data_IF_169874703797
#
_entry.id   IF_169874703797
#
_cell.length_a   1.000
_cell.length_b   1.000
_cell.length_c   1.000
_cell.angle_alpha   90.00
_cell.angle_beta   90.00
_cell.angle_gamma   90.00
#
_symmetry.space_group_name_H-M   'P 1'
#
loop_
_entity.id
_entity.type
_entity.pdbx_description
1 polymer ?
#
# COMPACT_ATOMS: atom_id res chain seq x y z
N UNK A 1 -31.25 -20.86 -17.97
CA UNK A 1 -30.15 -20.64 -16.95
C UNK A 1 -29.21 -21.57 -16.96
N UNK A 2 -28.90 -22.73 -17.88
CA UNK A 2 -28.02 -23.56 -18.41
C UNK A 2 -26.59 -22.63 -18.37
N UNK A 3 -27.19 -22.36 -19.61
CA UNK A 3 -26.10 -21.15 -20.59
C UNK A 3 -24.92 -20.53 -19.74
N UNK A 4 -25.81 -19.39 -19.15
CA UNK A 4 -24.74 -18.76 -17.67
C UNK A 4 -24.75 -19.82 -16.67
N UNK A 5 -24.93 -20.84 -16.36
CA UNK A 5 -24.29 -21.56 -15.52
C UNK A 5 -22.70 -22.48 -16.01
N UNK A 6 -23.07 -22.50 -17.30
CA UNK A 6 -21.97 -23.39 -17.97
C UNK A 6 -21.09 -22.27 -18.55
N UNK A 7 -21.73 -21.02 -18.41
CA UNK A 7 -20.05 -19.92 -19.01
C UNK A 7 -19.75 -19.36 -18.04
N UNK A 8 -20.45 -19.48 -16.45
CA UNK A 8 -19.41 -19.09 -15.34
C UNK A 8 -18.70 -20.31 -14.84
N UNK A 9 -19.01 -21.49 -15.22
CA UNK A 9 -17.98 -22.71 -15.12
C UNK A 9 -17.15 -22.80 -16.01
N UNK A 10 -17.27 -22.48 -17.08
CA UNK A 10 -15.89 -22.45 -18.20
C UNK A 10 -14.95 -21.11 -17.34
N UNK A 11 -15.55 -20.25 -16.98
CA UNK A 11 -14.37 -18.61 -16.48
C UNK A 11 -13.72 -19.44 -15.53
N UNK A 12 -14.64 -20.14 -14.11
CA UNK A 12 -13.99 -20.76 -13.05
C UNK A 12 -12.86 -21.65 -13.67
N UNK A 13 -12.83 -22.40 -14.65
CA UNK A 13 -11.48 -23.19 -14.89
C UNK A 13 -10.64 -22.58 -15.55
N UNK A 14 -10.78 -21.36 -15.83
CA UNK A 14 -10.09 -19.93 -16.30
C UNK A 14 -8.96 -18.97 -15.25
N UNK A 15 -9.23 -19.49 -14.47
CA UNK A 15 -8.68 -18.85 -12.71
C UNK A 15 -7.45 -19.81 -12.41
N UNK A 16 -6.19 -18.75 -12.28
CA UNK A 16 -5.12 -19.28 -11.85
C UNK A 16 -5.52 -19.52 -10.15
N UNK A 17 -4.86 -20.63 -9.71
CA UNK A 17 -4.94 -20.92 -8.28
C UNK A 17 -4.17 -19.68 -7.47
N UNK A 18 -5.19 -18.83 -6.23
CA UNK A 18 -4.05 -17.81 -5.49
C UNK A 18 -3.44 -17.97 -4.93
N UNK A 19 -2.55 -17.26 -4.87
CA UNK A 19 -1.77 -17.77 -3.83
C UNK A 19 -1.73 -17.33 -1.97
N UNK A 20 -1.61 -18.01 -1.03
CA UNK A 20 -2.49 -17.45 0.14
C UNK A 20 -1.17 -17.82 0.62
N UNK A 21 -1.02 -16.54 2.18
CA UNK A 21 -0.33 -16.51 3.14
C UNK A 21 -0.27 -17.82 4.15
N UNK A 22 -1.05 -18.66 4.09
CA UNK A 22 -0.70 -20.17 4.46
C UNK A 22 -0.16 -21.55 4.27
N UNK A 23 -0.06 -20.55 2.22
CA UNK A 23 0.29 -21.86 1.71
C UNK A 23 1.85 -22.17 2.05
N UNK A 24 2.18 -23.88 1.97
CA UNK A 24 3.21 -24.47 2.28
C UNK A 24 4.22 -24.23 1.04
N UNK A 25 5.57 -24.61 1.31
CA UNK A 25 6.65 -24.44 0.21
C UNK A 25 6.26 -25.15 -1.08
N UNK A 26 5.21 -26.19 -1.24
CA UNK A 26 5.08 -27.15 -2.48
C UNK A 26 3.98 -26.73 -2.99
N UNK A 27 2.82 -26.34 -2.47
CA UNK A 27 1.96 -25.77 -2.95
C UNK A 27 2.24 -24.15 -3.64
N UNK A 28 3.11 -22.97 -2.61
CA UNK A 28 3.49 -22.14 -3.10
C UNK A 28 3.85 -22.63 -4.75
N UNK A 29 5.37 -23.37 -4.48
CA UNK A 29 6.20 -23.84 -5.99
C UNK A 29 5.04 -24.02 -6.89
N UNK A 30 3.82 -24.97 -6.90
CA UNK A 30 3.10 -25.63 -7.74
C UNK A 30 2.30 -24.04 -7.97
N UNK A 31 2.25 -23.35 -7.18
CA UNK A 31 1.07 -22.30 -7.93
C UNK A 31 2.21 -21.41 -8.55
N UNK A 32 3.63 -20.83 -8.51
CA UNK A 32 4.44 -19.95 -8.69
C UNK A 32 4.61 -20.40 -10.41
N UNK A 33 4.76 -21.87 -10.67
CA UNK A 33 4.97 -22.80 -12.05
C UNK A 33 3.29 -22.14 -12.84
N UNK A 34 2.65 -22.65 -12.71
CA UNK A 34 1.17 -22.16 -13.16
C UNK A 34 1.16 -20.42 -13.51
N UNK A 35 1.16 -20.39 -12.45
CA UNK A 35 1.67 -18.63 -12.90
C UNK A 35 2.79 -17.86 -14.02
N UNK A 36 3.95 -18.48 -14.00
CA UNK A 36 5.11 -18.58 -14.78
C UNK A 36 4.79 -19.34 -16.37
N UNK A 37 3.92 -20.14 -16.71
CA UNK A 37 3.18 -20.72 -17.58
C UNK A 37 2.28 -19.81 -18.28
N UNK A 38 1.43 -19.11 -17.54
CA UNK A 38 0.88 -18.07 -17.67
C UNK A 38 1.41 -17.14 -18.73
N UNK A 39 2.70 -16.46 -18.22
CA UNK A 39 3.44 -15.62 -18.36
C UNK A 39 4.65 -15.96 -19.79
N UNK A 40 4.86 -17.14 -19.50
CA UNK A 40 5.10 -17.84 -21.04
C UNK A 40 4.20 -17.50 -21.70
N UNK A 41 2.84 -17.92 -21.92
CA UNK A 41 2.01 -18.03 -23.15
C UNK A 41 1.40 -17.05 -23.53
N UNK A 42 2.39 -15.44 -22.60
CA UNK A 42 1.88 -14.10 -23.27
C UNK A 42 0.10 -13.98 -22.26
N UNK A 43 0.16 -14.41 -21.37
CA UNK A 43 -1.14 -13.95 -20.72
C UNK A 43 -1.10 -13.12 -19.82
N UNK A 44 -1.94 -12.36 -19.44
CA UNK A 44 -2.12 -10.86 -18.40
C UNK A 44 -2.67 -12.09 -17.27
N UNK A 45 -1.24 -11.69 -16.46
CA UNK A 45 -1.90 -12.87 -14.80
C UNK A 45 -3.29 -11.69 -13.96
N UNK A 46 -3.25 -10.35 -14.32
CA UNK A 46 -4.18 -9.73 -13.39
C UNK A 46 -6.02 -10.80 -14.06
N UNK A 47 -5.73 -10.33 -15.19
CA UNK A 47 -7.03 -11.15 -15.65
C UNK A 47 -7.57 -12.60 -15.39
N UNK A 48 -5.95 -13.24 -15.21
CA UNK A 48 -5.88 -14.93 -15.14
C UNK A 48 -6.48 -14.85 -13.67
N UNK A 49 -5.69 -14.27 -13.03
CA UNK A 49 -6.09 -14.06 -11.40
C UNK A 49 -7.70 -13.72 -10.93
N UNK A 50 -8.36 -12.77 -11.73
CA UNK A 50 -9.97 -12.39 -12.04
C UNK A 50 -9.49 -10.99 -10.90
N UNK A 51 -8.35 -10.48 -11.07
CA UNK A 51 -8.49 -9.01 -10.68
C UNK A 51 -8.09 -8.55 -9.32
N UNK A 52 -8.63 -10.30 -8.62
CA UNK A 52 -8.02 -10.82 -6.98
C UNK A 52 -7.18 -9.52 -6.21
N UNK A 53 -6.03 -9.70 -6.83
CA UNK A 53 -4.72 -8.88 -6.40
C UNK A 53 -4.54 -7.14 -6.39
N UNK A 54 -5.49 -6.95 -7.73
CA UNK A 54 -5.57 -5.87 -8.14
C UNK A 54 -6.40 -4.76 -7.21
N UNK A 55 -5.61 -3.82 -5.99
CA UNK A 55 -6.28 -2.96 -5.64
C UNK A 55 -6.41 -1.96 -7.33
N UNK A 56 -8.39 -1.24 -7.28
CA UNK A 56 -7.95 -0.32 -8.58
C UNK A 56 -7.36 0.83 -8.43
N UNK A 57 -6.73 1.33 -9.02
CA UNK A 57 -6.00 2.61 -9.07
C UNK A 57 -6.59 4.00 -8.43
N UNK A 58 -6.79 4.62 -7.53
CA UNK A 58 -7.16 4.92 -6.91
C UNK A 58 -6.79 6.56 -7.14
N UNK A 59 -7.38 7.34 -7.82
CA UNK A 59 -7.48 8.92 -8.00
C UNK A 59 -6.69 9.27 -6.68
N UNK A 60 -5.58 10.47 -7.72
CA UNK A 60 -4.42 11.03 -5.86
C UNK A 60 -6.05 11.92 -4.84
N UNK A 61 -6.82 12.34 -5.67
CA UNK A 61 -7.56 13.08 -4.50
C UNK A 61 -8.35 12.09 -3.15
N UNK A 62 -8.63 11.39 -3.90
CA UNK A 62 -9.36 9.75 -3.19
C UNK A 62 -8.71 9.70 -1.68
N UNK A 63 -7.20 9.27 -2.48
CA UNK A 63 -5.94 8.84 -1.28
C UNK A 63 -5.93 9.52 -0.39
N UNK A 64 -5.95 11.27 -0.95
CA UNK A 64 -5.58 12.11 -0.12
C UNK A 64 -6.73 12.43 1.19
N UNK A 65 -7.69 12.46 0.04
CA UNK A 65 -9.28 12.21 1.17
C UNK A 65 -9.01 11.37 2.02
N UNK A 66 -8.83 9.90 2.26
CA UNK A 66 -8.62 9.02 3.12
C UNK A 66 -7.88 9.54 4.32
N UNK A 67 -7.20 10.08 3.96
CA UNK A 67 -5.78 10.49 4.85
C UNK A 67 -6.53 11.98 5.49
N UNK A 68 -7.28 12.13 5.59
CA UNK A 68 -7.80 13.92 6.23
C UNK A 68 -8.27 13.82 7.37
N UNK A 69 -8.06 14.41 8.36
CA UNK A 69 -8.93 14.61 9.49
C UNK A 69 -10.46 15.12 9.14
N UNK A 70 -11.09 14.45 10.33
CA UNK A 70 -12.83 14.97 9.76
C UNK A 70 -12.89 16.04 9.57
N UNK A 71 -12.11 17.18 10.00
CA UNK A 71 -12.54 18.75 10.19
C UNK A 71 -11.56 19.08 8.31
N UNK A 72 -11.05 18.46 8.40
CA UNK A 72 -10.39 19.01 6.92
C UNK A 72 -11.20 18.43 5.75
N UNK A 73 -11.19 17.29 5.94
CA UNK A 73 -12.56 16.01 4.97
C UNK A 73 -13.78 17.36 5.07
N UNK A 74 -14.37 18.04 5.84
CA UNK A 74 -15.65 18.29 5.59
C UNK A 74 -15.57 19.88 5.02
N UNK A 75 -14.47 20.75 5.54
CA UNK A 75 -14.37 22.10 4.53
C UNK A 75 -14.05 21.81 3.15
N UNK A 76 -12.90 20.45 2.80
CA UNK A 76 -12.43 20.29 1.60
C UNK A 76 -13.69 20.07 0.66
N UNK A 77 -14.87 19.35 1.17
CA UNK A 77 -15.57 18.97 0.21
C UNK A 77 -16.83 20.15 0.33
N UNK A 78 -17.08 20.93 1.43
CA UNK A 78 -17.49 22.53 0.85
C UNK A 78 -17.13 23.39 -0.09
N UNK A 79 -16.10 23.53 0.38
CA UNK A 79 -14.94 24.54 -0.54
C UNK A 79 -15.24 23.44 -2.07
N UNK A 80 -14.55 22.30 -2.41
CA UNK A 80 -14.75 21.87 -3.78
C UNK A 80 -16.13 21.78 -4.21
N UNK A 81 -17.28 21.57 -3.76
CA UNK A 81 -18.66 21.72 -4.13
C UNK A 81 -18.68 22.79 -4.67
N UNK A 82 -18.65 24.54 -3.98
CA UNK A 82 -18.54 25.88 -4.53
C UNK A 82 -18.27 25.90 -6.03
N UNK A 83 -16.65 25.02 -5.47
CA UNK A 83 -15.76 25.57 -7.12
C UNK A 83 -16.33 24.93 -8.27
N UNK A 84 -16.84 23.24 -8.31
CA UNK A 84 -16.90 22.99 -9.10
C UNK A 84 -18.62 23.63 -9.70
N UNK A 85 -19.50 23.87 -8.94
CA UNK A 85 -20.86 24.70 -9.53
C UNK A 85 -19.95 25.86 -10.18
N UNK A 86 -18.97 26.81 -9.87
CA UNK A 86 -18.76 27.79 -10.18
C UNK A 86 -17.68 27.87 -11.83
N UNK A 87 -17.53 26.80 -12.28
CA UNK A 87 -17.02 26.49 -13.28
C UNK A 87 -17.52 25.74 -14.03
N UNK A 88 -18.63 25.41 -13.86
CA UNK A 88 -19.77 25.04 -14.99
C UNK A 88 -21.22 25.29 -14.73
N UNK A 89 -21.52 26.66 -15.25
CA UNK A 89 -22.68 27.69 -15.25
C UNK A 89 -23.49 26.91 -16.16
N UNK A 90 -23.28 25.62 -16.89
CA UNK A 90 -24.25 25.47 -17.93
C UNK A 90 -25.11 23.82 -17.72
N UNK A 91 -26.41 24.41 -17.22
CA UNK A 91 -27.04 23.02 -16.71
C UNK A 91 -27.39 22.08 -16.84
N UNK A 92 -27.11 20.53 -16.40
CA UNK A 92 -28.17 19.87 -16.10
C UNK A 92 -27.55 18.85 -14.56
N UNK A 93 -28.27 18.28 -13.74
CA UNK A 93 -28.22 17.08 -12.98
C UNK A 93 -27.59 17.53 -11.75
N UNK A 94 -28.90 17.60 -10.81
CA UNK A 94 -28.29 17.97 -9.27
C UNK A 94 -28.16 16.61 -8.33
N UNK A 95 -26.82 16.23 -8.43
CA UNK A 95 -26.52 15.08 -7.16
C UNK A 95 -26.74 16.21 -5.74
N UNK A 96 -27.38 15.61 -4.94
CA UNK A 96 -27.91 15.95 -3.79
C UNK A 96 -26.45 16.05 -2.59
N UNK A 97 -26.49 17.34 -3.19
CA UNK A 97 -24.91 17.89 -1.61
C UNK A 97 -26.04 18.19 -0.58
N UNK A 98 -25.60 18.01 0.86
CA UNK A 98 -26.48 18.31 1.38
C UNK A 98 -25.87 19.40 2.50
N UNK A 99 -24.75 20.01 1.64
CA UNK A 99 -24.06 20.93 2.80
C UNK A 99 -23.76 22.51 1.34
N UNK A 100 -24.14 23.64 2.54
CA UNK A 100 -24.07 25.11 1.66
C UNK A 100 -22.30 25.32 0.63
N UNK A 101 -22.42 25.68 0.05
CA UNK A 101 -21.54 26.12 -0.73
C UNK A 101 -20.29 26.77 -0.25
N UNK A 102 -19.07 26.69 0.53
CA UNK A 102 -18.13 27.82 1.63
C UNK A 102 -17.09 27.90 0.41
N UNK A 103 -17.37 29.20 0.34
CA UNK A 103 -16.50 30.14 0.00
C UNK A 103 -15.18 30.49 1.04
N UNK A 104 -13.77 30.59 0.71
CA UNK A 104 -13.21 31.09 2.29
C UNK A 104 -13.16 32.54 1.87
N UNK A 105 -13.13 33.44 3.34
CA UNK A 105 -13.28 34.89 3.10
C UNK A 105 -11.67 35.72 2.29
N UNK A 106 -12.70 36.75 2.14
CA UNK A 106 -11.06 37.49 1.65
C UNK A 106 -10.32 37.66 2.02
N UNK A 107 -9.17 37.33 1.58
CA UNK A 107 -7.23 38.08 2.14
C UNK A 107 -6.94 39.19 1.39
N UNK A 108 -6.21 39.74 2.63
CA UNK A 108 -5.85 41.14 1.76
C UNK A 108 -4.00 40.56 1.49
N UNK A 109 -3.43 40.48 0.38
CA UNK A 109 -1.93 39.82 -0.12
C UNK A 109 -0.92 40.89 0.23
N UNK A 110 -1.26 41.84 0.43
CA UNK A 110 -0.52 43.43 0.68
C UNK A 110 -0.10 43.44 1.89
N UNK A 111 -1.37 43.51 3.49
CA UNK A 111 -1.22 43.18 4.24
C UNK A 111 -1.23 42.29 5.51
N UNK A 112 -1.68 41.16 4.98
CA UNK A 112 -1.61 39.49 5.49
C UNK A 112 0.15 39.11 5.24
N UNK A 113 0.73 39.35 6.00
CA UNK A 113 2.23 38.79 5.92
C UNK A 113 2.44 39.06 7.54
N UNK A 114 3.07 37.53 8.03
CA UNK A 114 3.92 37.46 9.34
C UNK A 114 5.36 36.90 8.92
N UNK A 115 6.09 36.97 10.20
CA UNK A 115 7.38 36.14 9.91
C UNK A 115 7.27 35.13 10.17
N UNK A 116 7.98 33.81 9.18
CA UNK A 116 8.13 32.53 9.51
C UNK A 116 9.11 32.22 10.85
N UNK A 117 8.13 31.52 11.93
CA UNK A 117 9.21 31.04 12.80
C UNK A 117 10.50 30.55 11.90
N UNK A 118 11.72 30.71 13.10
CA UNK A 118 12.45 29.81 12.49
C UNK A 118 12.69 28.64 12.65
N UNK A 119 13.08 27.83 11.70
CA UNK A 119 13.52 26.28 11.99
C UNK A 119 13.07 25.82 10.16
N UNK A 120 13.86 24.83 10.03
CA UNK A 120 14.70 24.15 8.56
C UNK A 120 13.39 23.49 8.00
N UNK A 121 11.76 22.97 8.68
CA UNK A 121 10.78 22.46 8.39
C UNK A 121 10.00 23.56 8.49
N UNK A 122 9.82 24.59 8.77
CA UNK A 122 8.78 25.73 9.18
C UNK A 122 9.41 26.21 7.56
N UNK A 123 10.06 27.10 6.84
CA UNK A 123 9.96 27.33 5.41
C UNK A 123 9.45 26.32 4.86
N UNK A 124 9.97 25.37 4.83
CA UNK A 124 9.33 24.41 3.67
C UNK A 124 7.49 24.25 4.05
N UNK A 125 7.40 24.34 5.29
CA UNK A 125 5.77 23.94 5.47
C UNK A 125 5.13 25.03 5.25
N UNK A 126 5.63 25.93 5.06
CA UNK A 126 4.76 27.55 4.90
C UNK A 126 4.80 27.89 3.55
N UNK A 127 6.09 27.35 2.50
CA UNK A 127 5.95 27.50 1.35
C UNK A 127 5.18 26.75 1.05
N UNK A 128 4.67 25.70 0.82
CA UNK A 128 3.63 23.77 0.26
C UNK A 128 2.11 24.60 1.50
N UNK A 129 2.03 25.63 2.15
CA UNK A 129 0.52 26.10 2.92
C UNK A 129 0.15 27.13 1.79
N UNK A 130 1.19 27.66 1.65
CA UNK A 130 1.03 29.29 0.46
C UNK A 130 1.08 28.68 -1.10
N UNK A 131 1.42 27.42 -1.66
CA UNK A 131 0.84 27.26 -2.90
C UNK A 131 -0.33 26.52 -2.74
N UNK A 132 -0.59 25.88 -1.70
CA UNK A 132 -2.52 25.32 -1.41
C UNK A 132 -3.33 26.42 -1.56
N UNK A 133 -3.03 28.03 -0.53
CA UNK A 133 -3.63 29.05 -0.55
C UNK A 133 -3.41 29.82 -1.99
N UNK A 134 -2.46 29.89 -2.86
CA UNK A 134 -3.15 30.33 -4.64
C UNK A 134 -4.33 28.99 -4.49
N UNK A 135 -4.22 27.74 -4.74
CA UNK A 135 -5.79 27.23 -5.58
C UNK A 135 -6.63 27.56 -4.83
N UNK A 136 -6.48 27.89 -3.12
CA UNK A 136 -8.03 27.70 -1.98
C UNK A 136 -8.45 29.53 -2.40
N UNK A 137 -8.04 30.10 -2.88
CA UNK A 137 -8.58 31.03 -3.38
C UNK A 137 -8.20 31.78 -4.71
N UNK A 138 -8.06 31.00 -5.36
CA UNK A 138 -7.75 31.20 -7.47
C UNK A 138 -6.63 32.44 -7.13
N UNK A 139 -5.83 32.40 -6.05
CA UNK A 139 -4.62 33.64 -6.02
C UNK A 139 -3.21 33.26 -6.99
N UNK A 140 -2.69 34.10 -7.69
CA UNK A 140 -1.10 33.30 -8.12
C UNK A 140 -0.17 34.62 -7.29
N UNK A 141 0.76 33.59 -6.35
CA UNK A 141 2.07 34.52 -6.11
C UNK A 141 1.58 34.67 -4.45
N UNK A 142 1.10 33.77 -3.72
CA UNK A 142 1.15 33.39 -2.29
C UNK A 142 2.41 33.05 -1.63
N UNK A 143 3.08 34.40 -1.02
CA UNK A 143 4.26 33.46 -0.09
C UNK A 143 4.25 33.22 1.26
N UNK A 144 5.41 32.27 2.02
CA UNK A 144 5.50 31.81 2.84
C UNK A 144 4.66 32.83 4.11
N UNK A 145 5.17 33.68 3.97
CA UNK A 145 4.57 35.07 4.84
C UNK A 145 3.06 35.40 5.06
N UNK A 146 2.16 35.14 3.98
CA UNK A 146 1.04 34.80 3.65
C UNK A 146 0.29 33.26 4.84
N UNK A 147 0.83 32.97 4.57
CA UNK A 147 0.77 31.48 5.03
C UNK A 147 1.00 31.17 6.63
N UNK A 148 2.19 31.94 6.95
CA UNK A 148 2.18 32.39 8.59
C UNK A 148 1.31 33.41 9.14
N UNK A 149 0.84 34.03 8.32
CA UNK A 149 0.25 35.16 8.65
C UNK A 149 -0.96 34.03 9.36
N UNK A 150 -1.98 33.51 8.11
CA UNK A 150 -2.88 32.96 8.42
C UNK A 150 -2.85 31.73 9.27
N UNK A 151 -2.23 30.91 9.46
CA UNK A 151 -1.84 30.10 11.16
C UNK A 151 -1.84 30.52 12.23
N UNK A 152 -1.99 32.36 12.06
CA UNK A 152 -2.06 32.46 13.67
C UNK A 152 -3.69 33.21 13.32
N UNK A 153 -3.95 34.46 12.34
CA UNK A 153 -4.78 35.15 12.57
C UNK A 153 -6.37 34.28 11.61
N UNK A 154 -5.69 33.13 11.42
CA UNK A 154 -7.34 32.39 10.74
C UNK A 154 -7.39 31.06 10.75
N UNK A 155 -6.94 30.40 12.14
CA UNK A 155 -7.02 29.19 12.05
C UNK A 155 -8.21 28.47 11.98
N UNK A 156 -9.23 28.85 12.19
CA UNK A 156 -10.17 28.10 11.23
C UNK A 156 -10.09 27.62 9.94
N UNK A 157 -9.24 28.45 9.39
CA UNK A 157 -9.11 28.37 7.65
C UNK A 157 -7.25 27.06 7.85
N UNK A 158 -7.49 27.14 8.93
CA UNK A 158 -6.11 26.11 8.59
C UNK A 158 -6.19 24.96 8.01
N UNK A 159 -7.35 24.09 8.37
CA UNK A 159 -7.81 22.85 8.15
C UNK A 159 -8.01 22.83 6.21
N UNK A 160 -8.67 23.80 6.13
CA UNK A 160 -9.29 23.92 4.71
C UNK A 160 -7.19 23.75 3.67
N UNK A 161 -6.96 24.80 4.31
CA UNK A 161 -5.27 25.15 3.66
C UNK A 161 -4.25 23.60 3.75
N UNK A 162 -4.49 22.71 4.78
CA UNK A 162 -3.92 21.39 4.72
C UNK A 162 -4.44 20.92 3.69
N UNK A 163 -5.90 20.85 3.90
CA UNK A 163 -6.58 19.60 2.96
C UNK A 163 -6.05 19.83 1.51
N UNK A 164 -6.25 21.21 1.15
CA UNK A 164 -5.75 21.39 -0.23
C UNK A 164 -4.47 21.14 -0.40
N UNK A 165 -3.40 21.26 0.20
CA UNK A 165 -2.32 20.94 0.33
C UNK A 165 -1.69 19.26 0.47
N UNK A 166 -2.69 18.75 0.93
CA UNK A 166 -2.69 17.02 1.11
C UNK A 166 -2.94 16.42 -0.44
N UNK A 167 -3.94 16.90 -1.46
CA UNK A 167 -4.10 16.60 -2.55
C UNK A 167 -3.19 17.25 -3.50
N UNK A 168 -2.76 18.22 -3.11
CA UNK A 168 -1.39 18.44 -3.84
C UNK A 168 -0.56 18.03 -4.03
N UNK A 169 0.20 17.11 -2.59
CA UNK A 169 1.20 16.56 -2.69
C UNK A 169 0.80 14.83 -3.10
N UNK A 170 -0.84 14.53 -2.81
CA UNK A 170 -0.90 13.21 -3.59
C UNK A 170 -0.70 13.34 -4.91
N UNK A 171 -1.03 14.59 -5.81
CA UNK A 171 -1.16 14.90 -7.13
C UNK A 171 0.31 15.09 -7.75
N UNK A 172 1.37 15.25 -7.14
CA UNK A 172 2.81 15.65 -7.62
C UNK A 172 3.02 13.83 -7.24
N UNK A 173 2.86 12.96 -5.94
CA UNK A 173 2.94 12.07 -5.99
C UNK A 173 2.30 10.72 -6.77
N UNK A 174 1.54 11.44 -7.24
CA UNK A 174 0.87 10.79 -8.35
C UNK A 174 1.67 10.59 -9.78
N UNK A 175 2.08 11.74 -10.16
CA UNK A 175 2.52 12.42 -11.54
C UNK A 175 4.16 11.68 -11.39
N UNK A 176 5.12 11.46 -9.94
CA UNK A 176 6.15 10.65 -9.93
C UNK A 176 6.05 9.26 -9.95
N UNK A 177 5.07 8.65 -10.02
CA UNK A 177 4.48 7.33 -9.86
C UNK A 177 5.10 7.26 -11.28
N UNK A 178 6.29 6.16 -11.45
CA UNK A 178 6.77 5.08 -12.49
C UNK A 178 5.59 4.76 -13.21
N UNK A 179 4.37 4.06 -12.33
CA UNK A 179 3.65 3.45 -13.20
C UNK A 179 2.40 4.56 -13.61
N UNK A 180 2.27 5.78 -13.10
CA UNK A 180 1.47 6.42 -14.11
C UNK A 180 1.19 6.49 -15.02
N UNK A 181 1.82 6.39 -15.81
CA UNK A 181 1.71 6.29 -17.95
C UNK A 181 1.37 5.03 -18.49
N UNK A 182 0.73 4.00 -17.28
CA UNK A 182 0.37 2.69 -17.56
C UNK A 182 -0.94 2.37 -18.12
N UNK A 183 -1.53 1.81 -18.80
CA UNK A 183 -3.35 1.48 -19.08
C UNK A 183 -3.46 0.81 -17.73
N UNK A 184 -5.01 1.06 -17.34
CA UNK A 184 -5.14 0.32 -16.43
C UNK A 184 -4.99 -0.87 -16.01
N UNK A 185 -5.26 -1.85 -17.05
CA UNK A 185 -4.58 -3.57 -17.55
C UNK A 185 -3.15 -3.30 -17.25
N UNK A 186 -2.65 -3.20 -18.18
CA UNK A 186 -1.01 -2.97 -17.43
C UNK A 186 -0.54 -2.58 -15.67
N UNK A 187 -1.03 -1.57 -15.12
CA UNK A 187 -1.22 -1.70 -13.85
C UNK A 187 -1.70 -2.42 -12.66
N UNK A 188 -2.86 -3.03 -13.59
CA UNK A 188 -3.60 -4.51 -12.86
C UNK A 188 -2.77 -5.27 -12.99
N UNK A 189 -1.82 -5.59 -13.86
CA UNK A 189 -0.68 -6.45 -14.47
C UNK A 189 0.20 -6.74 -12.95
N UNK A 190 1.07 -5.10 -13.60
CA UNK A 190 2.47 -5.35 -12.44
C UNK A 190 2.09 -5.43 -11.20
N UNK A 191 1.00 -5.01 -10.27
CA UNK A 191 0.28 -4.92 -9.15
C UNK A 191 0.26 -6.29 -8.70
N UNK A 192 -0.72 -7.14 -9.93
CA UNK A 192 -0.53 -8.44 -9.26
C UNK A 192 0.61 -9.37 -9.41
N UNK A 193 1.53 -9.23 -10.14
CA UNK A 193 2.91 -9.29 -10.23
C UNK A 193 3.75 -9.05 -8.87
N UNK A 194 3.45 -7.86 -8.52
CA UNK A 194 4.51 -7.72 -7.27
C UNK A 194 3.85 -8.38 -6.12
N UNK A 195 2.43 -8.57 -6.24
CA UNK A 195 1.52 -9.24 -4.87
C UNK A 195 1.86 -10.58 -4.87
N UNK A 196 2.02 -11.01 -5.94
CA UNK A 196 2.41 -12.51 -6.14
C UNK A 196 3.65 -12.68 -5.34
N UNK A 197 4.99 -12.13 -6.00
CA UNK A 197 6.32 -11.99 -5.48
C UNK A 197 6.18 -11.22 -4.15
N UNK A 198 5.48 -10.72 -3.67
CA UNK A 198 5.05 -10.56 -2.01
C UNK A 198 4.82 -11.70 -1.50
N UNK A 199 3.88 -12.21 -1.72
CA UNK A 199 3.04 -13.64 -1.14
C UNK A 199 4.39 -14.61 -1.04
N UNK A 200 5.04 -15.02 -2.35
CA UNK A 200 5.97 -16.13 -2.22
C UNK A 200 7.13 -15.88 -1.57
N UNK A 201 7.87 -15.05 -1.61
CA UNK A 201 8.88 -14.46 -0.09
C UNK A 201 8.54 -14.60 0.62
N UNK A 202 7.27 -14.41 1.41
CA UNK A 202 6.86 -14.43 2.89
C UNK A 202 6.67 -15.69 3.04
N UNK A 203 6.05 -16.56 2.21
CA UNK A 203 6.07 -18.28 3.08
C UNK A 203 7.40 -19.22 2.25
N UNK A 204 8.26 -18.35 1.90
CA UNK A 204 9.58 -18.78 1.92
C UNK A 204 10.45 -18.63 3.08
N UNK A 205 10.19 -17.35 3.69
CA UNK A 205 10.74 -17.02 4.68
C UNK A 205 10.28 -17.65 5.99
N UNK A 206 8.85 -18.06 5.81
CA UNK A 206 8.21 -18.45 7.18
C UNK A 206 8.72 -19.93 7.23
N UNK A 207 8.45 -20.77 5.80
CA UNK A 207 8.85 -22.59 6.06
C UNK A 207 10.13 -22.40 6.49
N UNK A 208 11.06 -21.87 5.74
CA UNK A 208 12.82 -21.83 6.29
C UNK A 208 12.90 -21.06 7.70
N UNK A 209 12.39 -20.58 8.58
CA UNK A 209 12.39 -20.01 9.86
C UNK A 209 11.80 -21.67 10.76
N UNK A 210 10.94 -22.44 9.66
CA UNK A 210 10.17 -23.33 10.66
C UNK A 210 10.99 -24.39 9.83
N UNK A 211 11.65 -24.89 8.92
CA UNK A 211 12.73 -25.83 8.93
C UNK A 211 14.25 -25.65 9.97
N UNK A 212 14.51 -24.39 9.65
CA UNK A 212 15.38 -24.34 10.97
C UNK A 212 15.14 -24.42 12.15
N UNK A 213 13.86 -23.86 12.41
CA UNK A 213 13.37 -24.75 14.03
C UNK A 213 13.19 -26.22 14.46
N UNK A 214 13.14 -27.12 13.53
CA UNK A 214 13.13 -28.25 13.05
C UNK A 214 14.95 -28.81 13.36
N UNK A 215 15.14 -28.57 12.17
CA UNK A 215 16.93 -29.51 12.13
C UNK A 215 17.51 -29.03 13.52
N UNK A 216 17.36 -27.59 14.23
CA UNK A 216 17.87 -27.40 15.28
C UNK A 216 17.75 -28.09 16.76
N UNK A 217 15.88 -28.48 17.04
CA UNK A 217 15.69 -29.06 17.57
C UNK A 217 15.91 -30.94 17.46
N UNK A 218 16.30 -31.39 16.31
CA UNK A 218 16.97 -32.50 15.73
C UNK A 218 18.04 -32.91 16.43
N UNK A 219 19.39 -31.52 15.99
CA UNK A 219 20.36 -32.01 16.33
C UNK A 219 20.52 -31.77 17.87
N UNK A 220 19.82 -31.12 18.51
CA UNK A 220 19.74 -30.89 20.29
C UNK A 220 19.53 -32.14 20.17
N UNK A 221 18.30 -33.67 19.90
CA UNK A 221 17.80 -34.65 19.90
C UNK A 221 19.25 -35.59 19.70
N UNK A 222 19.56 -35.53 18.65
CA UNK A 222 21.10 -35.98 18.52
C UNK A 222 22.03 -36.27 19.51
N UNK A 223 22.29 -34.47 19.82
CA UNK A 223 23.00 -34.89 21.25
C UNK A 223 23.20 -35.47 22.09
N UNK A 224 21.71 -35.25 22.67
CA UNK A 224 21.65 -36.21 23.98
C UNK A 224 21.91 -37.96 23.36
N UNK A 225 21.23 -38.43 22.22
CA UNK A 225 21.35 -39.83 21.87
C UNK A 225 22.68 -40.10 21.89
N UNK A 226 23.78 -39.70 21.55
CA UNK A 226 24.96 -39.55 21.24
C UNK A 226 25.65 -39.57 22.53
N UNK A 227 25.33 -39.00 23.66
CA UNK A 227 25.56 -38.66 25.02
C UNK A 227 25.34 -39.46 25.60
N UNK A 228 24.12 -40.25 25.30
CA UNK A 228 23.93 -42.03 25.83
C UNK A 228 24.35 -42.91 25.84
N UNK A 229 24.54 -43.04 24.12
CA UNK A 229 25.31 -44.01 23.20
C UNK A 229 26.63 -44.32 24.09
N UNK A 230 27.90 -43.18 24.25
CA UNK A 230 29.08 -42.53 24.52
C UNK A 230 28.97 -43.27 25.99
N UNK A 231 28.21 -42.81 27.03
CA UNK A 231 27.64 -43.74 28.35
C UNK A 231 27.57 -45.27 28.15
N UNK A 232 26.84 -45.68 27.78
CA UNK A 232 26.36 -46.83 27.11
C UNK A 232 27.73 -48.11 26.52
N UNK A 233 28.08 -47.36 25.96
CA UNK A 233 30.00 -48.29 25.28
C UNK A 233 30.48 -48.10 26.52
N UNK A 234 30.85 -46.72 27.18
CA UNK A 234 31.76 -46.90 28.23
C UNK A 234 30.81 -47.87 29.76
N UNK A 235 30.16 -48.38 29.49
CA UNK A 235 29.91 -49.58 30.37
C UNK A 235 29.69 -50.69 30.12
N UNK A 236 29.45 -51.16 28.68
CA UNK A 236 29.75 -52.36 28.35
C UNK A 236 31.13 -52.43 28.08
N UNK A 237 31.98 -51.59 28.09
CA UNK A 237 33.75 -51.93 28.04
C UNK A 237 33.86 -52.11 29.38
N UNK A 238 33.84 -51.46 29.89
CA UNK A 238 34.11 -52.12 31.72
C UNK A 238 33.42 -53.42 32.45
N UNK A 239 32.40 -53.80 31.32
CA UNK A 239 31.85 -55.58 31.93
C UNK A 239 32.35 -56.36 30.95
N UNK A 240 33.74 -55.70 30.02
CA UNK A 240 34.48 -56.99 29.37
C UNK A 240 33.40 -57.53 27.92
N UNK A 241 32.78 -56.52 27.57
CA UNK A 241 31.98 -56.86 26.34
C UNK A 241 32.76 -56.23 25.22
N UNK A 242 33.02 -57.13 24.35
CA UNK A 242 33.41 -56.41 23.15
C UNK A 242 32.47 -55.57 22.39
N UNK A 243 32.81 -54.15 21.95
CA UNK A 243 31.72 -53.99 20.87
C UNK A 243 32.83 -53.72 19.24
N UNK A 244 31.73 -54.18 18.18
CA UNK A 244 32.06 -54.38 16.86
C UNK A 244 32.33 -53.14 16.55
N UNK A 245 33.08 -53.01 15.38
CA UNK A 245 33.51 -51.66 14.80
C UNK A 245 33.00 -51.14 13.77
N UNK A 246 31.93 -52.00 13.45
CA UNK A 246 30.81 -50.96 12.87
C UNK A 246 29.91 -50.26 13.08
N UNK A 247 29.85 -49.93 14.53
CA UNK A 247 28.86 -49.04 15.22
C UNK A 247 29.77 -47.95 15.55
N UNK A 248 30.58 -47.47 14.82
CA UNK A 248 31.54 -45.76 15.07
C UNK A 248 30.99 -44.85 14.05
N UNK A 249 29.91 -44.64 13.59
CA UNK A 249 29.38 -43.17 12.88
C UNK A 249 28.61 -42.07 13.73
#
# INVERSE_FOLDING_TARGET
MEEKRNKRKREEDNILPLLSRTDDLETTASKMVAIATAIENGENIAQRTGFQFCSPRRDAETIAMSQMKPMELEMYEMWRGYNSLSSHATATTPTKQTNPPYTPPPFDWEKNRAAIPNGAHSLKTFTQRAEAMDITWNHQGATPEHAAWLTYNLPELLPLVKAVRRVLTAEKQAKLDPLSGLTPSEYAEVRTLQKVGAISNENVRREKERINRLMRGIQEIMAILKTRADVMEARLIAKGIEIPPNSKH
#
